data_IF_799890493286
#
_entry.id   IF_799890493286
#
_cell.length_a   1.000
_cell.length_b   1.000
_cell.length_c   1.000
_cell.angle_alpha   90.00
_cell.angle_beta   90.00
_cell.angle_gamma   90.00
#
_symmetry.space_group_name_H-M   'P 1'
#
loop_
_entity.id
_entity.type
_entity.pdbx_description
1 polymer ?
#
# COMPACT_ATOMS: atom_id res chain seq x y z
N UNK A 1 -8.48 7.93 3.61
CA UNK A 1 -9.28 7.22 2.12
C UNK A 1 -10.00 8.48 2.38
N UNK A 2 -11.65 8.66 2.63
CA UNK A 2 -12.73 9.52 1.75
C UNK A 2 -12.57 10.72 1.88
N UNK A 3 -11.36 11.20 2.19
CA UNK A 3 -11.43 13.01 2.11
C UNK A 3 -10.45 13.03 0.51
N UNK A 4 -9.94 12.02 0.63
CA UNK A 4 -8.58 11.96 -0.78
C UNK A 4 -9.48 11.37 -2.06
N UNK A 5 -10.49 10.55 -1.65
CA UNK A 5 -11.09 9.90 -2.49
C UNK A 5 -11.27 10.19 -3.91
N UNK A 6 -11.80 11.40 -3.92
CA UNK A 6 -12.01 12.26 -5.16
C UNK A 6 -11.07 12.28 -6.28
N UNK A 7 -9.43 12.35 -5.64
CA UNK A 7 -8.41 12.76 -6.31
C UNK A 7 -7.51 11.68 -6.66
N UNK A 8 -7.24 10.52 -5.68
CA UNK A 8 -6.33 10.05 -5.06
C UNK A 8 -5.79 8.60 -6.10
N UNK A 9 -4.96 9.26 -6.76
CA UNK A 9 -4.29 8.41 -7.92
C UNK A 9 -3.01 7.33 -7.84
N UNK A 10 -2.52 7.66 -6.72
CA UNK A 10 -1.68 6.94 -6.08
C UNK A 10 -1.89 6.74 -4.27
N UNK A 11 -1.66 5.76 -4.19
CA UNK A 11 -1.65 5.24 -2.69
C UNK A 11 -0.51 4.73 -2.00
N UNK A 12 0.05 4.86 -1.50
CA UNK A 12 0.66 4.27 -0.27
C UNK A 12 -0.06 2.67 0.22
N UNK A 13 0.72 1.36 0.80
CA UNK A 13 0.27 0.17 1.26
C UNK A 13 1.24 0.16 2.28
N UNK A 14 0.41 -0.07 3.39
CA UNK A 14 1.05 -0.18 4.50
C UNK A 14 0.46 -0.26 5.25
N UNK A 15 0.19 -1.46 6.53
CA UNK A 15 -0.63 -1.77 7.53
C UNK A 15 0.40 -2.05 9.18
N UNK A 16 -0.94 -1.91 10.11
CA UNK A 16 -0.59 -1.82 11.27
C UNK A 16 -1.61 -2.47 12.03
N UNK A 17 -1.14 -3.31 12.92
CA UNK A 17 -2.34 -3.81 13.77
C UNK A 17 -1.75 -3.24 15.36
N UNK A 18 -3.08 -2.65 15.61
CA UNK A 18 -3.34 -1.48 16.60
C UNK A 18 -3.02 -2.48 17.91
N UNK A 19 -2.52 -2.15 18.90
CA UNK A 19 -2.36 -2.49 20.50
C UNK A 19 -3.39 -1.77 21.38
N UNK A 20 -4.62 -2.47 21.41
CA UNK A 20 -5.70 -1.92 22.33
C UNK A 20 -5.68 -1.67 23.40
N UNK A 21 -4.36 -1.42 23.92
CA UNK A 21 -3.76 -0.90 25.64
C UNK A 21 -2.94 -0.10 25.47
N UNK A 22 -2.80 0.41 23.88
CA UNK A 22 -1.92 1.87 23.81
C UNK A 22 -2.48 2.99 23.74
N UNK A 23 -2.21 3.92 25.31
CA UNK A 23 -1.88 5.42 25.33
C UNK A 23 -1.11 5.94 24.71
N UNK A 24 -1.54 6.63 24.23
CA UNK A 24 -0.92 8.09 23.57
C UNK A 24 0.20 9.04 24.43
N UNK A 25 1.37 9.06 24.28
CA UNK A 25 2.07 9.60 25.78
C UNK A 25 2.71 10.77 25.25
N UNK A 26 2.67 11.05 23.79
CA UNK A 26 3.30 12.51 23.07
C UNK A 26 3.75 12.09 22.12
N UNK A 27 4.78 11.01 22.17
CA UNK A 27 5.97 10.57 21.28
C UNK A 27 5.44 9.19 20.82
N UNK A 28 6.94 8.99 19.80
CA UNK A 28 6.51 7.30 18.81
C UNK A 28 7.01 6.72 19.72
N UNK A 29 6.44 5.59 20.25
CA UNK A 29 7.28 4.38 21.29
C UNK A 29 8.02 3.73 19.72
N UNK A 30 9.21 3.49 19.67
CA UNK A 30 10.06 2.95 18.72
C UNK A 30 9.78 1.30 19.14
N UNK A 31 9.36 0.80 20.57
CA UNK A 31 9.52 -0.67 20.63
C UNK A 31 8.26 -0.78 19.77
N UNK A 32 7.11 -0.41 19.60
CA UNK A 32 5.89 -0.77 18.80
C UNK A 32 5.75 -0.52 17.45
N UNK A 33 7.14 -0.03 16.63
CA UNK A 33 7.36 -0.28 15.81
C UNK A 33 7.37 -1.53 15.03
N UNK A 34 6.73 -2.71 15.89
CA UNK A 34 7.21 -4.11 15.19
C UNK A 34 5.75 -4.34 15.17
N UNK A 35 4.69 -3.71 15.17
CA UNK A 35 3.55 -4.07 14.94
C UNK A 35 3.14 -3.46 13.49
N UNK A 36 4.11 -3.40 12.49
CA UNK A 36 3.55 -3.34 11.17
C UNK A 36 3.42 -4.88 10.40
N UNK A 37 2.04 -4.98 9.95
CA UNK A 37 1.84 -6.26 9.36
C UNK A 37 1.62 -5.97 7.70
N UNK A 38 0.97 -6.70 7.12
CA UNK A 38 0.85 -6.75 5.52
C UNK A 38 -0.88 -6.24 5.69
N UNK A 39 -1.37 -6.32 4.37
CA UNK A 39 -2.55 -4.79 4.36
C UNK A 39 -3.71 -6.06 4.98
N UNK A 40 -3.60 -7.47 4.36
CA UNK A 40 -4.62 -8.25 5.03
C UNK A 40 -5.13 -8.80 6.47
N UNK A 41 -4.15 -8.50 7.13
CA UNK A 41 -3.53 -8.43 8.67
C UNK A 41 -3.83 -7.30 9.49
N UNK A 42 -3.90 -6.48 9.23
CA UNK A 42 -3.70 -5.00 10.20
C UNK A 42 -5.12 -4.22 10.20
N UNK A 43 -5.32 -3.45 10.74
CA UNK A 43 -6.96 -2.68 11.23
C UNK A 43 -6.38 -1.26 10.22
N UNK A 44 -5.70 -0.79 9.63
CA UNK A 44 -5.97 -0.04 8.31
C UNK A 44 -7.54 0.10 7.71
N UNK A 45 -8.34 -1.30 7.57
CA UNK A 45 -9.13 -1.51 6.88
C UNK A 45 -9.01 -1.69 5.18
N UNK A 46 -7.70 -1.95 4.59
CA UNK A 46 -7.64 -1.69 3.45
C UNK A 46 -8.88 -2.72 2.36
N UNK A 47 -8.91 -3.90 2.80
CA UNK A 47 -10.02 -4.55 1.89
C UNK A 47 -11.26 -3.66 1.75
N UNK A 48 -12.03 -3.18 2.71
CA UNK A 48 -13.08 -2.21 2.54
C UNK A 48 -12.99 -0.90 1.84
N UNK A 49 -11.48 -0.02 2.03
CA UNK A 49 -11.16 0.77 1.25
C UNK A 49 -10.89 0.54 -0.23
N UNK A 50 -10.58 -0.74 -0.64
CA UNK A 50 -10.09 -1.34 -2.00
C UNK A 50 -11.63 -1.63 -2.69
N UNK A 51 -12.22 -2.31 -1.87
CA UNK A 51 -13.91 -2.78 -2.94
C UNK A 51 -14.63 -1.35 -2.92
N UNK A 52 -14.26 -0.55 -2.13
CA UNK A 52 -15.46 0.60 -2.59
C UNK A 52 -14.34 1.62 -3.43
N UNK A 53 -13.08 1.34 -3.68
CA UNK A 53 -12.39 2.62 -4.36
C UNK A 53 -12.48 1.61 -5.87
N UNK A 54 -12.90 0.44 -5.77
CA UNK A 54 -12.92 -0.60 -6.75
C UNK A 54 -13.65 0.51 -8.22
N UNK A 55 -14.73 0.40 -7.36
CA UNK A 55 -15.89 1.20 -8.42
C UNK A 55 -15.54 2.62 -9.20
N UNK A 56 -14.41 3.47 -8.43
CA UNK A 56 -13.77 4.75 -9.11
C UNK A 56 -12.69 4.48 -9.95
N UNK A 57 -11.76 3.00 -10.08
CA UNK A 57 -11.05 3.25 -10.78
C UNK A 57 -11.14 3.14 -12.22
N UNK A 58 -12.40 3.51 -12.93
CA UNK A 58 -12.44 3.46 -14.56
C UNK A 58 -12.61 5.03 -14.77
N UNK A 59 -13.50 5.82 -13.49
CA UNK A 59 -13.05 7.38 -14.09
C UNK A 59 -12.37 7.94 -13.52
N UNK A 60 -11.31 7.59 -12.51
CA UNK A 60 -10.06 8.07 -12.25
C UNK A 60 -9.48 7.48 -13.55
N UNK A 61 -8.81 6.72 -13.93
CA UNK A 61 -8.00 6.04 -15.21
C UNK A 61 -8.49 7.17 -16.10
N UNK A 62 -9.31 7.50 -16.67
CA UNK A 62 -9.83 8.27 -17.30
C UNK A 62 -9.17 9.51 -17.35
N UNK A 63 -9.36 9.95 -16.14
CA UNK A 63 -9.13 11.53 -15.95
C UNK A 63 -7.41 11.56 -15.89
N UNK A 64 -6.48 10.38 -14.96
CA UNK A 64 -5.50 10.46 -15.25
C UNK A 64 -4.27 10.20 -16.38
N UNK A 65 -5.13 9.02 -17.32
CA UNK A 65 -4.69 9.44 -18.83
C UNK A 65 -4.32 10.81 -19.54
N UNK A 66 -5.32 11.78 -19.47
CA UNK A 66 -5.88 12.73 -19.80
C UNK A 66 -4.71 13.63 -19.50
N UNK A 67 -4.39 13.37 -18.17
CA UNK A 67 -2.97 14.14 -17.61
C UNK A 67 -1.54 13.67 -18.29
N UNK A 68 -2.01 12.61 -18.81
CA UNK A 68 -0.50 11.83 -19.23
C UNK A 68 0.27 10.89 -18.16
N UNK A 69 -1.08 10.48 -17.36
CA UNK A 69 -0.19 9.31 -16.04
C UNK A 69 -1.37 8.45 -16.44
N UNK A 70 -0.45 6.79 -17.12
CA UNK A 70 -1.11 5.72 -17.15
C UNK A 70 -2.14 5.12 -16.28
N UNK A 71 -2.19 5.49 -15.60
CA UNK A 71 -3.61 5.11 -14.45
C UNK A 71 -3.10 5.38 -13.17
N UNK A 72 -3.73 4.47 -12.21
CA UNK A 72 -3.38 4.94 -10.37
C UNK A 72 -2.39 3.39 -10.37
N UNK A 73 -1.80 3.93 -9.28
CA UNK A 73 -0.22 3.19 -8.46
C UNK A 73 -0.97 2.94 -7.02
N UNK A 74 -0.58 1.92 -6.61
CA UNK A 74 -0.43 1.12 -5.66
C UNK A 74 0.93 0.94 -5.35
N UNK A 75 1.86 2.09 -4.42
CA UNK A 75 3.31 1.23 -4.06
C UNK A 75 3.08 0.67 -2.33
N UNK A 76 4.14 -0.67 -2.44
CA UNK A 76 4.86 -1.15 -1.13
C UNK A 76 5.16 0.02 -0.48
N UNK A 77 4.62 0.26 0.87
CA UNK A 77 5.81 1.07 2.29
C UNK A 77 5.80 -0.14 3.26
N UNK A 78 6.23 -1.16 2.96
CA UNK A 78 5.81 -2.02 3.49
C UNK A 78 7.16 -2.17 5.11
N UNK A 79 6.79 -2.45 6.34
CA UNK A 79 7.53 -2.22 7.57
C UNK A 79 7.61 -3.53 8.19
N UNK A 80 7.61 -4.83 7.87
CA UNK A 80 7.06 -6.04 8.30
C UNK A 80 8.13 -6.66 9.30
N UNK A 81 9.45 -5.90 9.59
CA UNK A 81 10.74 -6.55 10.14
C UNK A 81 10.54 -5.46 11.51
N UNK A 82 9.59 -4.50 11.51
CA UNK A 82 10.26 -3.34 12.41
C UNK A 82 9.86 -1.67 11.55
N UNK A 83 9.26 -0.73 12.35
CA UNK A 83 9.84 0.49 11.70
C UNK A 83 11.02 1.62 12.46
N UNK A 84 10.77 2.82 11.55
CA UNK A 84 11.47 3.53 12.68
C UNK A 84 12.94 4.09 11.85
N UNK A 85 13.44 5.20 12.02
CA UNK A 85 14.57 5.53 11.34
C UNK A 85 15.34 4.79 10.68
N UNK A 86 15.75 3.66 11.77
CA UNK A 86 16.63 2.85 11.61
C UNK A 86 16.42 1.40 11.28
N UNK A 87 15.54 0.46 11.98
CA UNK A 87 14.44 -0.34 11.24
C UNK A 87 13.50 -0.86 10.67
N UNK A 88 13.08 0.20 9.75
CA UNK A 88 12.23 0.05 8.53
C UNK A 88 12.30 -0.72 7.65
N UNK A 89 13.20 -1.44 7.05
CA UNK A 89 13.74 -2.20 5.98
C UNK A 89 13.34 -3.54 6.19
N UNK A 90 11.73 -3.74 5.40
CA UNK A 90 11.07 -5.13 5.05
C UNK A 90 12.13 -5.97 4.74
N UNK A 91 13.18 -5.39 4.07
CA UNK A 91 13.79 -6.20 3.20
C UNK A 91 13.29 -7.44 2.19
N UNK A 92 14.02 -8.04 1.40
CA UNK A 92 13.51 -8.73 -0.16
C UNK A 92 12.19 -9.54 0.66
N UNK A 93 12.55 -10.19 1.39
CA UNK A 93 11.46 -11.15 1.97
C UNK A 93 10.37 -10.78 2.46
N UNK A 94 10.16 -9.25 3.42
CA UNK A 94 9.32 -9.00 3.70
C UNK A 94 8.51 -7.98 2.39
N UNK A 95 9.21 -7.65 1.75
CA UNK A 95 8.65 -7.21 0.14
C UNK A 95 7.53 -8.32 0.00
N UNK A 96 8.56 -9.44 -0.32
CA UNK A 96 7.30 -10.82 -0.85
C UNK A 96 6.23 -10.86 0.20
N UNK A 97 6.49 -10.88 1.20
CA UNK A 97 5.17 -11.00 1.96
C UNK A 97 3.97 -10.13 1.72
N UNK A 98 4.79 -8.79 1.79
CA UNK A 98 3.74 -7.72 1.37
C UNK A 98 2.96 -7.54 -0.10
N UNK A 99 3.79 -7.88 -0.53
CA UNK A 99 3.33 -7.98 -2.55
C UNK A 99 2.19 -8.94 -2.34
N UNK A 100 2.47 -10.17 -1.80
CA UNK A 100 1.46 -11.52 -1.53
C UNK A 100 0.52 -10.93 -1.31
N UNK A 101 0.47 -10.42 0.19
CA UNK A 101 -0.61 -9.49 1.02
C UNK A 101 -1.73 -9.17 0.17
N UNK A 102 -1.09 -7.83 -0.38
CA UNK A 102 -1.68 -7.10 -1.37
C UNK A 102 -2.38 -7.56 -2.61
N UNK A 103 -2.09 -8.24 -3.30
CA UNK A 103 -2.45 -9.31 -4.19
C UNK A 103 -3.55 -10.12 -3.70
N UNK A 104 -3.76 -10.54 -3.03
CA UNK A 104 -5.32 -11.67 -2.22
C UNK A 104 -5.87 -10.20 -1.88
N UNK A 105 -5.87 -9.42 -1.38
CA UNK A 105 -6.51 -8.40 -1.23
C UNK A 105 -6.87 -7.93 -2.72
N UNK A 106 -6.50 -7.66 -3.35
CA UNK A 106 -6.58 -7.07 -4.68
C UNK A 106 -7.50 -8.07 -5.52
N UNK A 107 -7.19 -9.19 -5.68
CA UNK A 107 -8.00 -10.46 -6.16
C UNK A 107 -9.42 -10.88 -5.61
N UNK A 108 -9.23 -10.55 -4.33
CA UNK A 108 -9.99 -11.02 -3.26
C UNK A 108 -11.54 -9.85 -3.73
N UNK A 109 -11.21 -8.63 -3.69
CA UNK A 109 -12.07 -7.41 -3.56
C UNK A 109 -12.52 -7.23 -5.71
N UNK A 110 -11.55 -8.25 -6.73
CA UNK A 110 -11.83 -7.78 -7.86
C UNK A 110 -11.19 -6.84 -8.39
N UNK A 111 -10.07 -6.49 -8.13
CA UNK A 111 -9.49 -5.65 -8.77
C UNK A 111 -8.18 -6.39 -9.71
N UNK A 112 -8.07 -5.43 -10.77
CA UNK A 112 -7.46 -6.19 -11.66
C UNK A 112 -5.75 -5.45 -11.65
N UNK A 113 -4.68 -5.88 -11.65
CA UNK A 113 -3.52 -5.06 -11.65
C UNK A 113 -2.38 -6.00 -12.90
N UNK A 114 -1.20 -5.14 -12.96
CA UNK A 114 -0.08 -5.12 -13.35
C UNK A 114 1.03 -4.70 -12.42
N UNK A 115 1.82 -6.10 -12.02
CA UNK A 115 2.86 -6.04 -11.32
C UNK A 115 3.91 -5.37 -12.43
N UNK A 116 5.01 -4.21 -11.45
CA UNK A 116 6.29 -4.03 -12.46
C UNK A 116 7.15 -5.69 -12.82
N UNK A 117 7.40 -5.41 -13.53
CA UNK A 117 8.48 -6.53 -14.02
C UNK A 117 9.68 -5.88 -14.49
N UNK A 118 10.27 -7.54 -15.04
CA UNK A 118 11.85 -6.77 -15.11
C UNK A 118 12.15 -5.60 -16.58
N UNK A 119 11.23 -6.22 -17.44
CA UNK A 119 11.12 -5.03 -18.77
C UNK A 119 11.08 -3.72 -18.16
N UNK A 120 9.75 -3.37 -17.36
CA UNK A 120 10.22 -1.77 -16.72
C UNK A 120 11.41 -1.18 -16.00
N UNK A 121 12.09 -2.31 -15.25
CA UNK A 121 13.11 -1.98 -14.73
C UNK A 121 14.34 -1.63 -16.27
N UNK A 122 14.11 -2.36 -16.98
CA UNK A 122 15.27 -2.50 -17.95
C UNK A 122 14.96 -0.99 -18.73
N UNK A 123 13.67 -0.36 -19.18
CA UNK A 123 13.25 0.64 -19.54
C UNK A 123 13.49 1.78 -18.89
N UNK A 124 13.77 1.85 -17.26
CA UNK A 124 14.29 2.63 -16.12
C UNK A 124 15.55 3.04 -16.16
N UNK A 125 16.66 2.10 -17.09
CA UNK A 125 18.25 2.08 -17.17
C UNK A 125 18.59 2.60 -18.12
N UNK A 126 17.77 2.97 -19.36
CA UNK A 126 18.37 3.68 -20.71
C UNK A 126 17.63 5.17 -20.68
N UNK A 127 16.98 5.55 -19.51
CA UNK A 127 16.67 7.13 -19.01
C UNK A 127 17.56 8.06 -18.07
#
# INVERSE_FOLDING_TARGET
YEAMKAGIGWMHIKDYRIDPSLEWQGFVDEERLKNFVPADEGDSSHEAILRDFRDRLPALTRKLRKQGIPGVFLDLEPHLKGGGQFGGVSGVDGFGVALRSLCRVLDYVGIGYRLTDFNDIQRLKQA
#
